data_IF_272576203112
#
_entry.id   IF_272576203112
#
_cell.length_a   1.000
_cell.length_b   1.000
_cell.length_c   1.000
_cell.angle_alpha   90.00
_cell.angle_beta   90.00
_cell.angle_gamma   90.00
#
_symmetry.space_group_name_H-M   'P 1'
#
loop_
_entity.id
_entity.type
_entity.pdbx_description
1 polymer ?
#
# COMPACT_ATOMS: atom_id res chain seq x y z
N UNK A 1 12.89 -14.62 8.76
CA UNK A 1 12.06 -14.43 7.28
C UNK A 1 11.94 -13.01 6.44
N UNK A 2 12.14 -13.04 5.25
CA UNK A 2 11.66 -12.04 4.71
C UNK A 2 10.06 -11.61 4.63
N UNK A 3 9.63 -10.43 4.42
CA UNK A 3 8.56 -10.02 4.14
C UNK A 3 8.51 -9.33 2.90
N UNK A 4 7.36 -9.34 1.98
CA UNK A 4 7.31 -8.94 0.77
C UNK A 4 6.03 -8.20 0.83
N UNK A 5 5.66 -7.46 -0.31
CA UNK A 5 4.32 -6.51 0.01
C UNK A 5 3.55 -6.77 -1.35
N UNK A 6 2.66 -7.17 -1.52
CA UNK A 6 1.80 -6.67 -2.81
C UNK A 6 0.95 -5.86 -2.89
N UNK A 7 0.30 -5.69 -3.91
CA UNK A 7 -0.81 -4.59 -4.34
C UNK A 7 -1.61 -5.08 -5.03
N UNK A 8 -3.15 -5.42 -4.66
CA UNK A 8 -3.63 -5.44 -5.95
C UNK A 8 -5.04 -4.78 -6.18
N UNK A 9 -5.34 -4.38 -7.12
CA UNK A 9 -6.22 -3.45 -7.74
C UNK A 9 -7.10 -4.35 -8.14
N UNK A 10 -8.75 -3.89 -7.35
CA UNK A 10 -10.24 -4.40 -7.21
C UNK A 10 -10.69 -4.00 -7.80
N UNK A 11 -12.14 -4.00 -8.47
CA UNK A 11 -13.14 -3.28 -8.40
C UNK A 11 -14.00 -2.74 -7.50
N UNK A 12 -14.81 -1.78 -7.04
CA UNK A 12 -14.97 -1.17 -5.86
C UNK A 12 -16.49 -2.41 -5.43
N UNK A 13 -16.11 -2.57 -4.61
CA UNK A 13 -16.84 -3.48 -3.53
C UNK A 13 -16.72 -5.05 -4.27
N UNK A 14 -15.19 -5.75 -4.56
CA UNK A 14 -15.17 -6.84 -5.27
C UNK A 14 -13.52 -7.33 -4.22
N UNK A 15 -13.52 -6.82 -3.74
CA UNK A 15 -12.34 -6.76 -2.82
C UNK A 15 -12.80 -8.11 -2.09
N UNK A 16 -11.43 -8.77 -1.98
CA UNK A 16 -11.97 -10.35 -0.90
C UNK A 16 -11.85 -10.11 0.36
N UNK A 17 -12.19 -10.96 1.54
CA UNK A 17 -12.58 -10.68 2.66
C UNK A 17 -11.20 -11.17 3.12
N UNK A 18 -10.92 -10.18 4.19
CA UNK A 18 -9.09 -10.58 4.45
C UNK A 18 -9.64 -11.28 6.22
N UNK A 19 -8.79 -12.55 6.49
CA UNK A 19 -8.82 -13.40 7.40
C UNK A 19 -7.56 -13.50 8.02
N UNK A 20 -7.58 -13.57 9.48
CA UNK A 20 -6.05 -14.04 9.67
C UNK A 20 -5.63 -15.09 9.59
N UNK A 21 -6.78 -16.63 8.83
CA UNK A 21 -6.31 -17.71 8.33
C UNK A 21 -5.73 -17.52 7.10
N UNK A 22 -6.08 -16.26 6.37
CA UNK A 22 -5.39 -16.71 4.77
C UNK A 22 -3.81 -16.57 4.41
N UNK A 23 -4.01 -16.91 3.37
CA UNK A 23 -2.31 -17.77 2.96
C UNK A 23 -2.59 -17.19 1.58
N UNK A 24 -1.50 -16.61 1.26
CA UNK A 24 -1.01 -16.05 -0.26
C UNK A 24 0.52 -16.68 -0.31
N UNK A 25 0.19 -17.65 -1.94
CA UNK A 25 1.55 -18.17 -2.29
C UNK A 25 2.48 -18.59 -1.28
N UNK A 26 1.69 -19.78 -0.61
CA UNK A 26 2.50 -20.39 0.66
C UNK A 26 2.84 -19.51 1.43
N UNK A 27 3.20 -18.22 1.63
CA UNK A 27 2.77 -17.10 2.79
C UNK A 27 1.85 -17.19 3.79
N UNK A 28 2.03 -17.05 5.11
CA UNK A 28 0.75 -16.35 5.82
C UNK A 28 0.71 -14.88 5.97
N UNK A 29 -0.61 -14.75 5.50
CA UNK A 29 -0.96 -13.25 5.80
C UNK A 29 -0.85 -12.48 6.99
N UNK A 30 0.21 -11.76 7.25
CA UNK A 30 0.15 -10.80 8.81
C UNK A 30 -0.25 -9.64 8.61
N UNK A 31 -0.06 -8.75 7.87
CA UNK A 31 -0.41 -7.36 7.50
C UNK A 31 -1.71 -7.57 6.33
N UNK A 32 -2.87 -6.51 6.26
CA UNK A 32 -3.71 -5.65 5.44
C UNK A 32 -3.83 -4.50 5.59
N UNK A 33 -3.95 -3.18 4.50
CA UNK A 33 -4.38 -2.13 4.56
C UNK A 33 -5.87 -2.15 3.91
N UNK A 34 -6.63 -1.69 4.60
CA UNK A 34 -8.18 -1.54 4.06
C UNK A 34 -8.62 -0.88 4.20
N UNK A 35 -7.59 0.06 3.39
CA UNK A 35 -7.55 1.79 3.09
C UNK A 35 -6.41 2.13 1.86
N UNK A 36 -6.91 2.90 0.60
CA UNK A 36 -5.80 2.56 -0.69
C UNK A 36 -4.74 3.09 0.09
N UNK A 37 -3.85 2.81 -0.03
CA UNK A 37 -1.84 2.78 0.69
C UNK A 37 -1.69 4.06 -0.39
N UNK A 38 -2.27 4.66 -1.14
CA UNK A 38 -1.43 5.77 -2.05
C UNK A 38 -2.08 7.04 -1.61
N UNK A 39 -3.08 7.22 -0.95
CA UNK A 39 -4.09 8.44 -0.75
C UNK A 39 -3.26 9.09 0.30
N UNK A 40 -3.56 8.00 1.41
CA UNK A 40 -2.45 9.27 2.44
C UNK A 40 -1.45 8.38 3.18
N UNK A 41 -0.24 7.79 2.02
CA UNK A 41 0.58 8.01 2.47
C UNK A 41 2.42 8.89 3.09
N UNK A 42 1.43 10.10 2.02
CA UNK A 42 2.84 11.59 3.17
C UNK A 42 1.51 12.09 2.73
N UNK A 43 1.67 13.14 4.13
CA UNK A 43 1.01 14.48 4.36
C UNK A 43 1.07 15.76 3.36
N UNK A 44 0.04 16.57 3.26
CA UNK A 44 0.34 17.48 2.39
C UNK A 44 1.94 18.11 2.41
N UNK A 45 2.49 18.74 3.55
CA UNK A 45 3.90 18.79 3.60
C UNK A 45 4.44 18.00 2.82
N UNK A 46 4.68 16.79 3.28
CA UNK A 46 5.89 15.56 2.38
C UNK A 46 5.60 15.86 0.98
N UNK A 47 4.08 15.85 0.46
CA UNK A 47 4.19 15.99 -0.97
C UNK A 47 4.81 17.01 -1.64
N UNK A 48 4.66 18.20 -1.17
CA UNK A 48 5.10 19.64 -1.38
C UNK A 48 6.79 19.37 -1.44
N UNK A 49 7.27 18.67 -0.12
CA UNK A 49 8.42 18.92 0.07
C UNK A 49 9.41 17.92 -1.24
N UNK A 50 8.41 16.49 -1.27
CA UNK A 50 9.02 15.72 -2.66
C UNK A 50 9.15 16.41 -3.76
N UNK A 51 8.34 17.01 -3.92
CA UNK A 51 8.19 17.75 -5.65
C UNK A 51 8.61 18.90 -5.52
N UNK A 52 9.35 19.84 -4.51
CA UNK A 52 10.46 21.05 -4.79
C UNK A 52 11.36 19.94 -4.89
N UNK A 53 12.04 19.42 -3.97
CA UNK A 53 13.36 17.93 -4.72
C UNK A 53 13.29 17.83 -5.68
N UNK A 54 12.50 17.05 -6.41
CA UNK A 54 12.36 16.77 -8.00
C UNK A 54 12.53 17.97 -8.59
N UNK A 55 11.84 19.02 -8.82
CA UNK A 55 11.91 20.10 -9.52
C UNK A 55 12.85 20.85 -9.12
N UNK A 56 13.85 21.10 -8.56
CA UNK A 56 15.17 20.96 -7.95
C UNK A 56 16.52 20.25 -8.75
N UNK A 57 15.84 19.31 -9.21
CA UNK A 57 16.49 18.05 -9.76
C UNK A 57 16.75 17.96 -11.36
N UNK A 58 15.86 19.02 -11.79
CA UNK A 58 15.87 19.05 -13.37
C UNK A 58 16.96 19.97 -13.68
#
# INVERSE_FOLDING_TARGET
MGKMTFVFEYEDGKEPPVSAADEFMGGRLVSAALYDYRDDFFTEEQKEAIAEMLEESE
#
